data_IF_399704404083
#
_entry.id   IF_399704404083
#
_cell.length_a   1.000
_cell.length_b   1.000
_cell.length_c   1.000
_cell.angle_alpha   90.00
_cell.angle_beta   90.00
_cell.angle_gamma   90.00
#
_symmetry.space_group_name_H-M   'P 1'
#
loop_
_entity.id
_entity.type
_entity.pdbx_description
1 polymer ?
#
# COMPACT_ATOMS: atom_id res chain seq x y z
N UNK A 1 -51.89 36.40 26.72
CA UNK A 1 -50.27 36.56 26.23
C UNK A 1 -49.82 34.92 26.45
N UNK A 2 -49.62 34.60 25.55
CA UNK A 2 -49.09 33.49 25.29
C UNK A 2 -46.93 33.89 24.22
N UNK A 3 -46.61 33.52 25.56
CA UNK A 3 -44.76 33.35 25.11
C UNK A 3 -44.96 32.05 24.57
N UNK A 4 -44.29 32.10 23.37
CA UNK A 4 -44.03 30.67 22.75
C UNK A 4 -42.54 30.65 23.28
N UNK A 5 -42.16 29.61 23.80
CA UNK A 5 -40.54 29.70 23.56
C UNK A 5 -40.15 28.51 22.35
N UNK A 6 -39.22 29.06 22.21
CA UNK A 6 -38.99 28.26 20.50
C UNK A 6 -37.80 27.34 21.37
N UNK A 7 -38.22 26.31 21.33
CA UNK A 7 -36.88 24.85 21.44
C UNK A 7 -35.99 24.87 20.20
N UNK A 8 -34.79 26.00 20.17
CA UNK A 8 -33.89 25.52 19.29
C UNK A 8 -33.22 24.22 19.42
N UNK A 9 -33.37 22.73 18.80
CA UNK A 9 -33.05 21.71 18.66
C UNK A 9 -31.25 21.58 18.36
N UNK A 10 -30.53 21.93 18.62
CA UNK A 10 -29.05 21.83 18.94
C UNK A 10 -29.07 20.33 18.24
N UNK A 11 -28.82 20.18 16.82
CA UNK A 11 -28.63 19.16 16.35
C UNK A 11 -26.81 18.84 16.55
N UNK A 12 -26.60 17.95 16.86
CA UNK A 12 -25.22 17.43 17.46
C UNK A 12 -25.19 17.18 16.07
N UNK A 13 -24.20 17.50 14.78
CA UNK A 13 -23.95 16.29 13.92
C UNK A 13 -22.31 15.41 14.33
N UNK A 14 -22.17 14.51 14.77
CA UNK A 14 -21.51 13.47 15.56
C UNK A 14 -21.04 12.90 13.60
N UNK A 15 -19.74 14.22 13.20
CA UNK A 15 -18.99 13.39 12.44
C UNK A 15 -18.57 12.22 12.93
N UNK A 16 -18.89 11.16 12.57
CA UNK A 16 -18.28 9.85 12.61
C UNK A 16 -17.26 9.93 11.92
N UNK A 17 -15.98 9.74 12.49
CA UNK A 17 -14.62 9.79 12.32
C UNK A 17 -15.11 8.42 11.76
N UNK A 18 -14.59 7.95 10.47
CA UNK A 18 -15.12 6.67 9.30
C UNK A 18 -12.97 6.40 9.98
N UNK A 19 -13.10 5.18 10.14
CA UNK A 19 -11.68 4.80 10.06
C UNK A 19 -11.37 4.74 8.97
N UNK A 20 -10.25 5.56 8.59
CA UNK A 20 -9.44 5.89 7.23
C UNK A 20 -8.93 4.54 6.45
N UNK A 21 -9.99 3.70 6.08
CA UNK A 21 -9.80 2.80 4.98
C UNK A 21 -8.39 3.04 4.19
N UNK A 22 -7.74 1.93 4.69
CA UNK A 22 -6.39 2.23 4.21
C UNK A 22 -6.26 2.25 2.16
N UNK A 23 -7.27 2.66 1.79
CA UNK A 23 -7.30 2.45 0.59
C UNK A 23 -7.31 3.68 -0.20
N UNK A 24 -6.45 4.01 -1.64
CA UNK A 24 -5.92 4.93 -2.02
C UNK A 24 -6.46 4.55 -3.99
N UNK A 25 -6.26 6.05 -4.45
CA UNK A 25 -7.29 5.65 -5.95
C UNK A 25 -6.57 6.68 -6.31
N UNK A 26 -6.08 6.42 -7.84
CA UNK A 26 -5.59 7.13 -8.78
C UNK A 26 -6.12 6.98 -9.98
N UNK A 27 -6.92 7.69 -10.95
CA UNK A 27 -7.57 6.96 -12.10
C UNK A 27 -8.57 6.07 -11.89
N UNK A 28 -8.16 4.86 -12.69
CA UNK A 28 -9.16 3.77 -12.31
C UNK A 28 -8.17 2.52 -11.61
N UNK A 29 -7.28 3.15 -10.62
CA UNK A 29 -6.58 2.22 -9.92
C UNK A 29 -6.78 2.13 -8.81
N UNK A 30 -7.32 1.34 -7.75
CA UNK A 30 -7.26 1.24 -6.35
C UNK A 30 -6.56 0.85 -5.68
N UNK A 31 -5.74 0.63 -4.86
CA UNK A 31 -4.62 0.63 -4.03
C UNK A 31 -5.18 0.19 -2.29
N UNK A 32 -5.10 -0.89 -2.25
CA UNK A 32 -5.84 -1.51 -0.86
C UNK A 32 -4.57 -2.23 0.08
N UNK A 33 -4.87 -1.81 1.47
CA UNK A 33 -3.68 -2.69 2.61
C UNK A 33 -2.48 -2.86 2.57
N UNK A 34 -1.81 -1.42 2.25
CA UNK A 34 -0.36 -1.14 1.70
C UNK A 34 0.11 -1.80 3.59
N UNK A 35 1.07 -2.41 3.38
CA UNK A 35 1.55 -2.75 4.93
C UNK A 35 3.08 -3.74 4.22
N UNK A 36 4.01 -3.33 5.49
CA UNK A 36 5.29 -4.27 5.53
C UNK A 36 5.47 -4.70 6.76
N UNK A 37 6.78 -5.36 7.07
CA UNK A 37 6.68 -6.18 8.34
C UNK A 37 7.73 -5.30 8.53
N UNK A 38 7.71 -4.96 10.34
CA UNK A 38 8.54 -5.01 11.08
C UNK A 38 9.89 -5.59 10.38
N UNK A 39 11.50 -4.90 10.97
CA UNK A 39 12.36 -5.47 10.58
C UNK A 39 13.42 -5.29 11.52
N UNK A 40 14.16 -6.17 12.24
CA UNK A 40 14.98 -6.40 13.29
C UNK A 40 15.90 -4.97 13.24
N UNK A 41 16.61 -4.97 14.19
CA UNK A 41 17.58 -3.83 14.18
C UNK A 41 19.11 -4.31 12.96
N UNK A 42 19.26 -2.86 12.47
CA UNK A 42 20.70 -3.33 11.46
C UNK A 42 19.99 -3.81 9.79
N UNK A 43 18.74 -4.38 9.63
CA UNK A 43 18.28 -4.79 8.55
C UNK A 43 18.00 -3.71 7.54
N UNK A 44 18.76 -3.94 6.03
CA UNK A 44 19.10 -3.06 5.24
C UNK A 44 17.97 -3.32 4.31
N UNK A 45 17.46 -3.95 4.29
CA UNK A 45 15.62 -4.53 3.41
C UNK A 45 14.50 -4.98 4.09
N UNK A 46 13.12 -4.43 3.88
CA UNK A 46 12.40 -5.26 3.95
C UNK A 46 11.23 -4.92 2.45
N UNK A 47 10.30 -6.03 2.51
CA UNK A 47 9.37 -6.04 1.66
C UNK A 47 7.79 -5.07 2.40
N UNK A 48 7.27 -4.38 0.81
CA UNK A 48 5.92 -3.80 1.10
C UNK A 48 5.06 -4.66 0.05
N UNK A 49 3.88 -4.47 0.91
CA UNK A 49 3.23 -5.29 0.03
C UNK A 49 1.39 -4.78 0.04
N UNK A 50 0.55 -5.06 -0.79
CA UNK A 50 -1.04 -4.57 -1.15
C UNK A 50 -1.03 -5.05 -2.16
N UNK A 51 -2.59 -5.04 -2.42
CA UNK A 51 -3.61 -4.99 -3.45
C UNK A 51 -3.89 -3.86 -4.44
N UNK A 52 -3.32 -4.21 -5.85
CA UNK A 52 -3.71 -2.60 -6.85
C UNK A 52 -4.86 -3.74 -7.78
N UNK A 53 -6.28 -2.93 -7.99
CA UNK A 53 -7.03 -3.47 -8.63
C UNK A 53 -7.40 -2.43 -9.66
N UNK A 54 -7.48 -2.80 -10.81
CA UNK A 54 -7.68 -1.46 -12.24
C UNK A 54 -9.41 -2.21 -12.53
N UNK A 55 -10.01 -1.48 -12.08
CA UNK A 55 -11.21 -0.88 -12.19
C UNK A 55 -11.85 -0.10 -13.38
N UNK A 56 -11.14 -0.07 -14.20
CA UNK A 56 -10.83 0.79 -15.85
C UNK A 56 -11.38 0.02 -16.58
N UNK A 57 -11.87 0.36 -17.56
CA UNK A 57 -11.65 -0.40 -19.25
C UNK A 57 -10.21 -0.57 -20.08
N UNK A 58 -8.91 0.21 -19.55
CA UNK A 58 -7.66 0.34 -20.08
C UNK A 58 -6.68 -0.26 -19.44
N UNK A 59 -5.83 -0.87 -19.94
CA UNK A 59 -4.88 -1.85 -19.02
C UNK A 59 -3.74 -0.74 -18.43
N UNK A 60 -2.90 -0.62 -17.34
CA UNK A 60 -1.72 0.07 -17.07
C UNK A 60 -1.33 -0.97 -16.74
N UNK A 61 0.04 -0.15 -16.06
CA UNK A 61 1.20 -0.60 -15.97
C UNK A 61 1.80 -0.56 -14.07
N UNK A 62 2.30 -0.87 -13.44
CA UNK A 62 2.89 -0.43 -12.26
C UNK A 62 4.32 -0.39 -12.42
N UNK A 63 5.26 0.56 -13.03
CA UNK A 63 6.60 0.83 -13.19
C UNK A 63 7.55 1.03 -12.31
N UNK A 64 7.50 1.56 -11.33
CA UNK A 64 8.32 1.48 -10.46
C UNK A 64 8.13 2.53 -8.89
N UNK A 65 8.49 2.41 -7.84
CA UNK A 65 7.99 3.07 -6.28
C UNK A 65 9.32 3.27 -6.07
N UNK A 66 9.46 4.45 -5.33
CA UNK A 66 10.29 5.02 -4.34
C UNK A 66 9.70 5.48 -2.66
N UNK A 67 10.64 5.36 -1.77
CA UNK A 67 10.27 5.62 -1.01
C UNK A 67 11.98 6.95 -0.32
N UNK A 68 11.33 7.80 0.53
CA UNK A 68 12.64 8.37 1.67
C UNK A 68 13.10 7.38 2.52
N UNK A 69 12.81 6.74 2.81
CA UNK A 69 13.08 5.76 4.12
C UNK A 69 14.27 4.90 3.37
N UNK A 70 14.14 4.97 2.24
CA UNK A 70 15.06 3.48 1.39
C UNK A 70 16.00 4.09 0.41
N UNK A 71 16.92 3.85 0.45
CA UNK A 71 18.17 4.45 -0.55
C UNK A 71 17.64 3.74 -2.18
N UNK A 72 17.35 2.63 -2.18
CA UNK A 72 16.77 1.77 -3.44
C UNK A 72 15.34 1.47 -3.52
N UNK A 73 14.50 1.45 -4.34
CA UNK A 73 13.08 0.86 -4.27
C UNK A 73 12.98 -0.24 -5.61
N UNK A 74 12.99 -1.53 -5.64
CA UNK A 74 12.66 -2.02 -7.09
C UNK A 74 11.46 -2.82 -6.61
N UNK A 75 10.77 -3.26 -7.80
CA UNK A 75 9.62 -4.51 -7.84
C UNK A 75 10.12 -5.95 -7.99
N UNK A 76 9.90 -6.43 -7.47
CA UNK A 76 10.53 -7.92 -7.27
C UNK A 76 9.56 -9.13 -7.41
N UNK A 77 9.68 -9.97 -7.37
CA UNK A 77 8.75 -11.85 -7.33
C UNK A 77 9.46 -12.27 -6.95
N UNK A 78 9.03 -13.46 -6.13
CA UNK A 78 9.36 -15.11 -6.10
C UNK A 78 9.06 -15.64 -6.93
N UNK A 79 9.96 -16.27 -7.74
CA UNK A 79 9.91 -17.01 -8.68
C UNK A 79 10.64 -18.75 -8.16
N UNK A 80 9.69 -19.53 -8.89
CA UNK A 80 10.65 -21.10 -8.90
C UNK A 80 11.54 -21.06 -10.12
N UNK A 81 13.26 -21.19 -9.42
CA UNK A 81 13.84 -21.77 -10.79
C UNK A 81 15.03 -23.03 -10.03
N UNK A 82 14.84 -24.08 -10.96
CA UNK A 82 15.11 -25.16 -10.81
C UNK A 82 14.69 -26.10 -9.31
N UNK A 83 13.94 -25.99 -8.37
CA UNK A 83 13.37 -26.18 -7.35
C UNK A 83 13.77 -25.26 -5.87
N UNK A 84 14.17 -24.15 -6.54
CA UNK A 84 14.92 -22.91 -5.26
C UNK A 84 13.45 -21.92 -5.39
N UNK A 85 13.55 -21.67 -4.49
CA UNK A 85 12.59 -19.84 -5.05
C UNK A 85 13.51 -18.80 -4.88
N UNK A 86 13.53 -17.97 -5.43
CA UNK A 86 14.37 -16.86 -6.47
C UNK A 86 14.03 -16.05 -6.06
N UNK A 87 14.00 -14.79 -5.92
CA UNK A 87 13.53 -12.98 -5.92
C UNK A 87 14.59 -12.83 -7.17
N UNK A 88 13.43 -12.06 -7.84
CA UNK A 88 14.11 -10.91 -9.43
C UNK A 88 13.44 -10.04 -8.96
N UNK A 89 14.54 -9.01 -9.54
CA UNK A 89 13.90 -7.65 -9.93
C UNK A 89 12.82 -7.80 -11.30
N UNK A 90 12.08 -6.86 -11.19
CA UNK A 90 10.83 -6.96 -12.50
C UNK A 90 11.03 -5.23 -13.08
N UNK A 91 10.70 -5.20 -14.67
CA UNK A 91 10.58 -3.74 -14.90
C UNK A 91 9.26 -3.27 -14.53
N UNK A 92 8.28 -4.30 -14.06
CA UNK A 92 7.02 -3.66 -14.10
C UNK A 92 5.81 -4.83 -13.64
N UNK A 93 4.87 -4.13 -13.41
CA UNK A 93 3.39 -5.53 -12.90
C UNK A 93 2.30 -5.40 -14.08
N UNK A 94 2.16 -5.40 -14.96
CA UNK A 94 0.74 -5.46 -15.68
C UNK A 94 -0.55 -5.67 -14.66
N UNK A 95 -1.10 -4.48 -15.34
CA UNK A 95 -2.76 -4.37 -14.73
C UNK A 95 -3.76 -4.35 -15.90
N UNK A 96 -4.00 -5.52 -16.11
CA UNK A 96 -5.18 -5.60 -16.90
C UNK A 96 -6.67 -5.19 -16.36
N UNK A 97 -7.59 -4.54 -17.37
CA UNK A 97 -8.39 -3.84 -17.04
C UNK A 97 -9.45 -5.26 -16.15
N UNK A 98 -10.13 -4.84 -15.31
CA UNK A 98 -10.76 -5.36 -13.89
C UNK A 98 -9.90 -6.67 -13.36
N UNK A 99 -8.83 -6.67 -13.84
CA UNK A 99 -7.72 -7.32 -12.76
C UNK A 99 -7.17 -6.79 -11.28
N UNK A 100 -7.24 -7.92 -10.55
CA UNK A 100 -6.31 -7.57 -9.01
C UNK A 100 -5.21 -8.24 -9.24
N UNK A 101 -4.65 -7.41 -8.51
CA UNK A 101 -2.90 -7.97 -8.55
C UNK A 101 -2.64 -8.05 -6.73
N UNK A 102 -2.53 -9.00 -6.30
CA UNK A 102 -1.87 -8.46 -5.15
C UNK A 102 -0.56 -9.43 -5.33
N UNK A 103 -0.04 -7.94 -4.07
CA UNK A 103 1.42 -8.12 -4.00
C UNK A 103 1.74 -8.85 -2.49
N UNK A 104 1.96 -9.66 -2.07
CA UNK A 104 2.23 -10.75 -0.82
C UNK A 104 3.03 -11.50 -0.99
N UNK A 105 3.36 -11.80 1.03
CA UNK A 105 4.50 -12.65 0.85
C UNK A 105 4.59 -13.95 0.00
N UNK A 106 5.70 -14.11 -0.59
CA UNK A 106 6.32 -15.23 -1.35
C UNK A 106 5.19 -14.98 -2.74
N UNK A 107 5.00 -13.51 -3.37
CA UNK A 107 4.87 -13.59 -4.34
C UNK A 107 5.45 -11.96 -5.02
N UNK A 108 4.73 -11.39 -5.70
CA UNK A 108 5.67 -9.87 -5.87
C UNK A 108 5.44 -9.15 -4.87
N UNK A 109 6.23 -8.04 -4.53
CA UNK A 109 6.30 -7.08 -3.25
C UNK A 109 7.66 -5.81 -3.82
N UNK A 110 7.40 -5.01 -3.15
CA UNK A 110 8.04 -3.71 -3.54
C UNK A 110 8.95 -3.72 -2.52
N UNK A 111 10.30 -3.93 -3.15
CA UNK A 111 11.65 -4.18 -1.65
C UNK A 111 12.13 -2.69 -1.82
N UNK A 112 12.04 -2.46 -0.81
CA UNK A 112 12.79 -1.51 -0.07
C UNK A 112 13.96 -1.93 0.20
N UNK A 113 15.48 -1.00 -0.36
CA UNK A 113 16.49 -1.72 -0.13
C UNK A 113 17.34 -0.52 -0.23
N UNK A 114 18.79 -0.58 1.08
CA UNK A 114 19.30 1.05 1.67
C UNK A 114 18.57 1.38 2.46
N UNK A 115 18.02 0.62 3.12
CA UNK A 115 17.07 0.88 4.57
C UNK A 115 17.91 2.20 5.74
N UNK A 116 17.20 3.26 5.28
CA UNK A 116 18.11 4.51 6.62
C UNK A 116 17.60 3.88 8.13
N UNK A 117 16.95 3.97 7.85
CA UNK A 117 16.41 3.21 9.72
C UNK A 117 15.51 2.03 9.63
N UNK A 118 15.51 0.96 10.63
CA UNK A 118 14.72 0.40 10.72
C UNK A 118 13.34 0.49 10.64
N UNK A 119 12.63 -0.73 10.26
CA UNK A 119 10.81 -0.32 10.53
C UNK A 119 10.28 -0.68 11.64
N UNK A 120 9.49 -0.10 12.20
CA UNK A 120 9.18 -0.54 13.58
C UNK A 120 7.43 -0.66 13.59
N UNK A 121 7.06 -1.79 13.81
CA UNK A 121 5.49 -2.03 14.02
C UNK A 121 5.38 -0.54 14.46
N UNK A 122 3.85 -0.51 14.18
CA UNK A 122 3.14 0.92 14.24
C UNK A 122 3.50 2.05 13.90
N UNK A 123 4.39 2.13 12.72
CA UNK A 123 4.85 3.15 12.01
C UNK A 123 4.19 3.26 10.95
N UNK A 124 4.05 4.52 10.24
CA UNK A 124 3.56 4.51 8.45
C UNK A 124 4.48 4.81 7.81
N UNK A 125 5.13 4.40 6.92
CA UNK A 125 6.06 4.75 5.64
C UNK A 125 5.35 5.00 4.29
N UNK A 126 5.76 6.67 4.11
CA UNK A 126 5.32 6.69 2.90
C UNK A 126 6.50 6.07 1.27
N UNK A 127 5.30 5.47 0.56
CA UNK A 127 5.59 5.05 -0.27
C UNK A 127 5.08 5.28 -1.92
N UNK A 128 5.76 6.44 -2.92
CA UNK A 128 5.53 6.32 -4.20
C UNK A 128 5.48 5.54 -4.92
N UNK A 129 4.13 5.19 -5.64
CA UNK A 129 4.35 4.42 -6.58
C UNK A 129 3.63 5.23 -7.99
N UNK A 130 4.69 4.82 -9.13
CA UNK A 130 4.40 5.24 -10.48
C UNK A 130 3.57 4.02 -11.31
N UNK A 131 2.54 4.50 -11.87
CA UNK A 131 2.22 3.73 -13.09
C UNK A 131 2.08 4.59 -14.81
N UNK A 132 2.27 3.44 -15.56
CA UNK A 132 2.61 4.14 -17.08
C UNK A 132 1.59 4.99 -17.46
N UNK A 133 -0.03 4.60 -17.09
CA UNK A 133 -0.53 5.58 -17.20
C UNK A 133 -1.76 6.82 -16.50
N UNK A 134 -2.16 5.78 -15.14
CA UNK A 134 -2.39 6.84 -14.04
C UNK A 134 -1.64 7.79 -13.14
N UNK A 135 -0.28 7.85 -13.56
CA UNK A 135 0.51 8.64 -12.64
C UNK A 135 1.32 8.27 -11.21
N UNK A 136 1.46 8.91 -10.90
CA UNK A 136 2.02 8.64 -9.21
C UNK A 136 0.97 9.02 -8.24
N UNK A 137 0.72 7.72 -7.23
CA UNK A 137 -0.22 8.11 -6.08
C UNK A 137 1.40 7.80 -4.98
N UNK A 138 1.34 8.49 -3.70
CA UNK A 138 1.22 8.46 -2.63
C UNK A 138 0.97 7.51 -2.13
N UNK A 139 1.28 6.11 -1.20
CA UNK A 139 0.43 5.82 -0.21
C UNK A 139 1.44 5.48 1.34
N UNK A 140 0.66 5.44 2.48
CA UNK A 140 1.06 5.60 3.60
C UNK A 140 1.47 3.41 4.20
N UNK A 141 2.43 3.17 4.14
CA UNK A 141 2.81 1.79 4.35
C UNK A 141 2.44 1.24 5.50
N UNK A 142 1.22 0.93 6.40
CA UNK A 142 1.57 0.19 7.67
C UNK A 142 2.51 -0.58 7.94
N UNK A 143 3.78 -0.44 9.09
CA UNK A 143 4.73 -1.44 9.36
C UNK A 143 3.69 -2.44 10.23
N UNK A 144 3.37 -3.57 10.29
CA UNK A 144 3.08 -4.52 10.86
C UNK A 144 3.87 -5.21 11.34
N UNK A 145 3.51 -6.40 12.44
CA UNK A 145 4.72 -7.40 13.30
C UNK A 145 5.43 -7.93 12.31
N UNK A 146 6.70 -8.56 12.90
CA UNK A 146 8.01 -9.30 12.00
C UNK A 146 6.95 -10.96 11.77
N UNK A 147 6.57 -11.23 10.48
CA UNK A 147 6.30 -12.29 10.52
C UNK A 147 4.74 -12.25 9.93
N UNK A 148 3.81 -11.06 10.08
CA UNK A 148 2.64 -11.18 10.04
C UNK A 148 2.22 -11.72 8.42
N UNK A 149 1.31 -11.93 8.64
CA UNK A 149 1.05 -12.30 7.06
C UNK A 149 -0.09 -11.21 6.43
N UNK A 150 -1.08 -12.05 5.08
CA UNK A 150 -1.67 -10.68 4.75
C UNK A 150 -2.64 -9.86 5.77
N UNK A 151 -2.80 -8.69 6.00
CA UNK A 151 -3.85 -7.87 6.70
C UNK A 151 -5.07 -8.32 6.08
N UNK A 152 -5.70 -8.73 6.94
CA UNK A 152 -7.67 -8.69 6.31
C UNK A 152 -8.15 -7.75 7.80
N UNK A 153 -8.26 -6.61 7.11
CA UNK A 153 -9.35 -5.85 7.64
C UNK A 153 -10.98 -5.95 7.04
#
# INVERSE_FOLDING_TARGET
>A
MSRSIAFAVLAAMLVSGAALAHDYQVKSLRVSNPFARATPPGAKVAGAFMTIKNVGTDADRLVSASSPIAGLVEIHEMAMDGGMMKMRALKGIDLKPGATVELQPGGYHVMLEDLKQPLKQGEQIPVKLTFEKAGVVEVMVHVEAMGAAAHTH
#
